data_IF_867088159993
#
_entry.id   IF_867088159993
#
_cell.length_a   1.000
_cell.length_b   1.000
_cell.length_c   1.000
_cell.angle_alpha   90.00
_cell.angle_beta   90.00
_cell.angle_gamma   90.00
#
_symmetry.space_group_name_H-M   'P 1'
#
loop_
_entity.id
_entity.type
_entity.pdbx_description
1 polymer ?
#
# COMPACT_ATOMS: atom_id res chain seq x y z
N UNK A 1 21.21 -8.66 -9.58
CA UNK A 1 20.41 -8.06 -10.37
C UNK A 1 19.26 -7.40 -9.80
N UNK A 2 19.29 -5.65 -10.78
CA UNK A 2 17.90 -4.86 -9.75
C UNK A 2 16.85 -4.81 -10.39
N UNK A 3 15.88 -4.28 -9.72
CA UNK A 3 14.50 -4.40 -10.14
C UNK A 3 13.81 -2.85 -10.62
N UNK A 4 15.32 -1.78 -11.03
CA UNK A 4 15.10 -0.74 -11.30
C UNK A 4 14.69 -0.99 -13.27
N UNK A 5 13.21 -0.24 -13.83
CA UNK A 5 13.14 -0.32 -15.08
C UNK A 5 11.59 -1.19 -15.08
N UNK A 6 11.94 -2.20 -14.24
CA UNK A 6 11.00 -3.59 -13.81
C UNK A 6 9.54 -3.20 -12.88
N UNK A 7 8.46 -4.27 -13.44
CA UNK A 7 7.56 -4.04 -12.36
C UNK A 7 6.68 -5.54 -12.35
N UNK A 8 6.33 -5.86 -11.02
CA UNK A 8 5.61 -7.12 -10.89
C UNK A 8 3.96 -6.49 -11.45
N UNK A 9 3.74 -7.87 -12.89
CA UNK A 9 2.64 -8.28 -12.74
C UNK A 9 1.39 -9.06 -12.24
N UNK A 10 0.38 -8.68 -12.00
CA UNK A 10 -0.68 -9.99 -11.82
C UNK A 10 -1.96 -9.76 -12.45
N UNK A 11 -1.90 -10.68 -13.72
CA UNK A 11 -2.65 -10.39 -15.00
C UNK A 11 -4.06 -11.36 -14.28
N UNK A 12 -4.25 -12.00 -13.27
CA UNK A 12 -5.80 -12.79 -13.04
C UNK A 12 -5.76 -12.50 -11.20
N UNK A 13 -6.93 -12.45 -10.71
CA UNK A 13 -7.37 -12.64 -9.83
C UNK A 13 -6.71 -13.94 -8.99
N UNK A 14 -6.39 -13.72 -7.73
CA UNK A 14 -5.54 -15.34 -7.29
C UNK A 14 -5.36 -14.94 -5.57
N UNK A 15 -5.92 -16.23 -4.83
CA UNK A 15 -5.80 -15.86 -3.68
C UNK A 15 -3.73 -16.15 -3.35
N UNK A 16 -3.53 -16.50 -4.27
CA UNK A 16 -1.74 -17.14 -3.92
C UNK A 16 -0.73 -16.31 -4.80
N UNK A 17 -1.33 -15.31 -5.66
CA UNK A 17 -0.43 -14.54 -6.10
C UNK A 17 0.20 -13.39 -5.39
N UNK A 18 1.14 -13.47 -4.89
CA UNK A 18 1.81 -12.08 -4.04
C UNK A 18 3.41 -11.96 -4.18
N UNK A 19 3.84 -11.03 -3.94
CA UNK A 19 5.61 -10.50 -3.97
C UNK A 19 5.87 -10.66 -2.23
N UNK A 20 6.63 -11.57 -1.84
CA UNK A 20 7.61 -11.45 -0.26
C UNK A 20 8.45 -10.85 -0.36
N UNK A 21 8.26 -9.35 -0.23
CA UNK A 21 9.69 -8.94 0.21
C UNK A 21 10.62 -9.16 1.38
N UNK A 22 12.01 -9.46 2.08
CA UNK A 22 12.37 -9.78 3.07
C UNK A 22 13.25 -8.24 3.47
N UNK A 23 13.06 -7.04 3.51
CA UNK A 23 14.07 -6.11 4.08
C UNK A 23 14.80 -6.62 5.18
N UNK A 24 16.11 -6.50 5.19
CA UNK A 24 17.01 -5.73 6.52
C UNK A 24 16.46 -4.67 7.08
N UNK A 25 15.54 -4.65 7.92
CA UNK A 25 14.70 -3.51 8.66
C UNK A 25 15.45 -3.91 9.96
N UNK A 26 16.32 -3.09 10.51
CA UNK A 26 16.91 -3.50 11.55
C UNK A 26 16.75 -2.39 12.07
N UNK A 27 15.61 -1.23 11.78
CA UNK A 27 15.46 0.43 12.53
C UNK A 27 13.85 0.02 12.50
N UNK A 28 13.51 -1.03 12.12
CA UNK A 28 11.90 -0.96 11.38
C UNK A 28 11.50 -0.52 9.85
N UNK A 29 10.11 -0.35 9.75
CA UNK A 29 9.69 0.30 8.04
C UNK A 29 9.06 1.44 8.58
N UNK A 30 9.55 2.38 8.04
CA UNK A 30 8.97 4.01 8.50
C UNK A 30 8.15 4.61 7.56
N UNK A 31 8.47 4.06 6.09
CA UNK A 31 8.00 4.81 5.21
C UNK A 31 8.22 4.30 3.66
N UNK A 32 7.09 4.05 3.19
CA UNK A 32 6.84 3.14 1.85
C UNK A 32 6.84 3.80 0.18
N UNK A 33 7.60 3.72 -0.64
CA UNK A 33 7.03 4.26 -1.76
C UNK A 33 7.29 3.29 -3.05
N UNK A 34 5.54 3.32 -3.78
CA UNK A 34 5.49 2.19 -4.69
C UNK A 34 4.98 3.04 -5.44
N UNK A 35 5.00 2.31 -6.67
CA UNK A 35 4.30 2.89 -8.05
C UNK A 35 3.36 1.56 -8.60
N UNK A 36 2.01 1.97 -8.93
CA UNK A 36 0.96 0.79 -9.20
C UNK A 36 0.57 1.19 -10.42
N UNK A 37 -0.48 0.73 -10.87
CA UNK A 37 -1.41 0.82 -12.75
C UNK A 37 -2.33 -0.31 -12.35
N UNK A 38 -3.58 0.05 -12.30
CA UNK A 38 -4.52 -1.08 -12.26
C UNK A 38 -5.81 -0.91 -12.97
N UNK A 39 -6.75 -1.72 -13.51
CA UNK A 39 -8.06 -1.22 -13.55
C UNK A 39 -8.97 -1.60 -13.29
N UNK A 40 -8.73 -2.50 -11.91
CA UNK A 40 -9.22 -2.41 -10.73
C UNK A 40 -10.28 -1.90 -9.99
N UNK A 41 -11.66 -1.66 -10.37
CA UNK A 41 -12.57 -1.10 -9.89
C UNK A 41 -12.92 -1.30 -8.66
N UNK A 42 -13.15 -2.21 -7.79
CA UNK A 42 -12.74 -2.87 -6.41
C UNK A 42 -11.73 -2.50 -5.61
N UNK A 43 -12.03 -2.82 -4.03
CA UNK A 43 -11.09 -2.42 -3.54
C UNK A 43 -9.92 -3.54 -3.52
N UNK A 44 -8.78 -3.16 -3.10
CA UNK A 44 -7.52 -4.24 -3.24
C UNK A 44 -6.08 -3.96 -2.28
N UNK A 45 -5.57 -4.75 -1.82
CA UNK A 45 -4.91 -4.47 -1.09
C UNK A 45 -3.25 -3.91 -2.04
N UNK A 46 -2.71 -2.80 -1.63
CA UNK A 46 -1.15 -2.75 -2.53
C UNK A 46 0.07 -2.87 -1.31
N UNK A 47 -0.12 -3.32 -0.18
CA UNK A 47 1.30 -3.61 0.35
C UNK A 47 0.33 -3.95 1.79
N UNK A 48 1.36 -4.99 2.30
CA UNK A 48 0.91 -5.47 3.77
C UNK A 48 2.22 -5.83 4.13
N UNK A 49 2.39 -5.72 5.41
CA UNK A 49 3.67 -6.34 6.72
C UNK A 49 3.05 -6.76 7.60
N UNK A 50 3.53 -8.10 8.17
CA UNK A 50 3.07 -8.62 9.24
C UNK A 50 4.10 -8.45 10.62
N UNK A 51 4.14 -8.78 11.11
CA UNK A 51 5.07 -8.57 12.44
C UNK A 51 4.70 -10.42 12.86
N UNK A 52 5.53 -10.92 13.84
CA UNK A 52 4.95 -11.84 14.80
C UNK A 52 3.66 -12.22 15.24
N UNK A 53 3.68 -10.37 16.47
CA UNK A 53 2.46 -9.78 17.04
C UNK A 53 0.87 -9.95 15.93
N UNK A 54 1.22 -9.27 15.06
CA UNK A 54 -0.11 -8.67 14.33
C UNK A 54 0.19 -9.42 12.48
N UNK A 55 -1.17 -10.33 12.38
CA UNK A 55 -1.10 -10.37 11.01
C UNK A 55 -1.32 -9.25 10.08
N UNK A 56 -1.28 -8.25 10.37
CA UNK A 56 -1.33 -7.15 9.44
C UNK A 56 -0.98 -5.36 10.49
N UNK A 57 0.23 -6.03 10.99
CA UNK A 57 1.23 -4.45 11.42
C UNK A 57 0.64 -3.36 10.46
N UNK A 58 1.01 -3.74 9.07
CA UNK A 58 1.05 -2.17 7.82
C UNK A 58 -0.15 -2.54 7.09
N UNK A 59 -1.12 -1.85 6.57
CA UNK A 59 -1.96 -2.07 5.88
C UNK A 59 -2.14 -1.09 4.73
N UNK A 60 -1.87 -1.32 3.38
CA UNK A 60 -2.14 0.21 2.78
C UNK A 60 -3.20 -0.46 1.58
N UNK A 61 -4.36 0.17 1.35
CA UNK A 61 -5.30 -0.16 0.67
C UNK A 61 -6.18 0.67 0.33
N UNK A 62 -6.41 0.27 -1.80
CA UNK A 62 -7.19 1.20 -1.90
C UNK A 62 -8.40 0.60 -2.12
N UNK A 63 -9.48 1.40 -2.15
CA UNK A 63 -10.93 1.60 -2.34
C UNK A 63 -11.66 2.39 -3.14
N UNK A 64 -12.88 2.65 -3.63
CA UNK A 64 -13.60 3.56 -4.28
C UNK A 64 -13.52 4.81 -3.94
N UNK A 65 -13.45 4.80 -2.74
CA UNK A 65 -13.35 6.26 -2.11
C UNK A 65 -12.17 7.04 -1.73
N UNK A 66 -11.09 6.28 -1.77
CA UNK A 66 -9.35 6.82 -2.01
C UNK A 66 -8.78 5.64 -0.98
N UNK A 67 -7.97 6.23 -0.47
CA UNK A 67 -6.78 4.98 0.02
C UNK A 67 -7.39 4.91 1.82
N UNK A 68 -6.97 3.65 2.26
CA UNK A 68 -6.73 3.77 3.91
C UNK A 68 -5.39 3.00 4.45
N UNK A 69 -4.83 3.24 5.13
CA UNK A 69 -3.71 2.61 5.62
C UNK A 69 -3.95 2.22 7.65
N UNK A 70 -4.01 1.25 7.73
CA UNK A 70 -3.89 0.33 8.88
C UNK A 70 -2.20 0.50 9.46
N UNK A 71 -2.15 0.91 10.60
CA UNK A 71 -0.95 0.88 11.95
C UNK A 71 -1.84 -0.15 12.68
N UNK A 72 -0.71 -1.13 13.37
CA UNK A 72 -0.96 -1.43 14.96
C UNK A 72 -2.72 -1.37 15.09
N UNK A 73 -3.55 -2.09 13.90
CA UNK A 73 -4.98 -1.79 14.44
C UNK A 73 -5.86 -0.38 14.28
N UNK A 74 -4.91 0.26 14.11
CA UNK A 74 -5.83 1.75 13.67
C UNK A 74 -5.80 1.85 12.41
N UNK A 75 -7.07 2.91 12.27
CA UNK A 75 -7.22 3.15 10.37
C UNK A 75 -7.07 4.56 10.11
N UNK A 76 -6.28 4.61 9.49
CA UNK A 76 -6.35 6.54 8.42
C UNK A 76 -6.78 6.57 7.08
N UNK A 77 -7.79 6.67 7.04
CA UNK A 77 -8.51 7.65 5.57
C UNK A 77 -8.09 8.36 4.83
N UNK A 78 -8.10 8.23 3.45
CA UNK A 78 -7.46 9.02 3.00
C UNK A 78 -8.81 9.49 1.84
N UNK A 79 -9.86 10.14 1.81
CA UNK A 79 -10.41 10.61 1.11
C UNK A 79 -10.39 11.01 -0.62
N UNK A 80 -10.92 10.72 -1.44
CA UNK A 80 -10.67 11.61 -2.85
C UNK A 80 -12.31 11.99 -2.59
N UNK A 81 -12.00 13.28 -2.84
CA UNK A 81 -13.37 13.75 -3.01
C UNK A 81 -13.64 13.83 -4.63
N UNK A 82 -12.85 14.22 -5.46
CA UNK A 82 -13.32 14.25 -7.59
C UNK A 82 -13.57 12.36 -7.55
N UNK A 83 -14.94 12.33 -8.25
CA UNK A 83 -14.68 11.03 -8.93
C UNK A 83 -13.62 11.09 -10.22
N UNK A 84 -13.30 11.90 -10.45
CA UNK A 84 -12.05 11.87 -11.60
C UNK A 84 -10.48 11.26 -10.91
N UNK A 85 -10.64 11.83 -9.78
CA UNK A 85 -8.90 11.53 -9.21
C UNK A 85 -9.25 10.20 -8.47
N UNK A 86 -10.33 9.50 -8.41
CA UNK A 86 -10.78 7.92 -8.24
C UNK A 86 -10.01 7.15 -9.23
N UNK A 87 -10.29 7.58 -10.07
CA UNK A 87 -10.19 6.57 -11.30
C UNK A 87 -8.43 5.80 -11.12
N UNK A 88 -8.38 4.42 -11.36
CA UNK A 88 -6.91 4.08 -11.50
C UNK A 88 -6.50 3.68 -13.12
N UNK A 89 -6.89 4.12 -13.61
CA UNK A 89 -6.20 3.99 -15.09
C UNK A 89 -5.18 4.44 -15.11
N UNK A 90 -4.23 4.64 -14.65
CA UNK A 90 -3.23 5.63 -14.82
C UNK A 90 -2.31 5.11 -13.87
N UNK A 91 -0.83 5.19 -14.24
CA UNK A 91 -0.04 5.27 -13.42
C UNK A 91 -0.21 6.23 -11.90
N UNK A 92 -0.04 5.67 -10.61
CA UNK A 92 0.17 5.71 -9.24
C UNK A 92 1.45 6.01 -8.75
N UNK A 93 1.60 7.19 -8.19
CA UNK A 93 2.69 6.73 -7.68
C UNK A 93 2.52 7.27 -6.23
N UNK A 94 2.48 6.85 -5.16
CA UNK A 94 2.45 6.49 -3.51
C UNK A 94 3.33 7.04 -2.71
N UNK A 95 3.55 7.74 -1.95
CA UNK A 95 4.11 7.84 -1.01
C UNK A 95 3.87 7.86 0.47
N UNK A 96 4.06 7.06 1.25
CA UNK A 96 3.01 6.93 2.54
C UNK A 96 4.40 6.73 4.13
N UNK A 97 4.44 7.63 4.93
CA UNK A 97 4.80 7.79 6.15
C UNK A 97 3.99 7.23 7.09
N UNK A 98 4.58 6.87 8.02
CA UNK A 98 4.04 6.49 9.19
C UNK A 98 4.92 6.79 10.49
N UNK A 99 4.78 7.50 11.96
CA UNK A 99 5.50 7.92 13.07
C UNK A 99 4.67 7.21 14.21
N UNK A 100 5.43 5.68 14.60
CA UNK A 100 4.88 4.83 15.57
C UNK A 100 4.82 5.88 16.87
N UNK A 101 5.92 6.73 17.15
CA UNK A 101 5.81 7.82 18.33
C UNK A 101 4.64 8.63 18.46
N UNK A 102 4.10 9.31 17.56
CA UNK A 102 2.91 10.20 17.58
C UNK A 102 1.69 10.01 16.42
N UNK A 103 1.92 8.82 16.22
CA UNK A 103 0.96 7.58 15.37
C UNK A 103 -0.18 8.70 14.00
N UNK A 104 1.00 9.64 13.66
CA UNK A 104 1.03 10.70 12.58
C UNK A 104 1.25 9.77 11.19
N UNK A 105 -0.14 9.88 10.17
CA UNK A 105 0.20 8.88 9.48
C UNK A 105 -0.05 10.59 8.03
N UNK A 106 0.86 9.84 7.30
CA UNK A 106 1.20 10.73 5.64
C UNK A 106 1.06 10.51 4.37
N UNK A 107 0.10 10.45 3.36
CA UNK A 107 -0.04 10.30 2.46
C UNK A 107 -0.29 11.04 1.23
N UNK A 108 0.88 11.09 -0.18
CA UNK A 108 0.98 11.61 -1.24
C UNK A 108 0.91 10.91 -2.30
#
# INVERSE_FOLDING_TARGET
>A
MGLDGKAFVFSKLSANSYVLRKPNLDQGLRRLTLRFFTDLTHSFSLFSAASQDHDSEVLLFQNPNGFEMRVGGECAAFRMPNPSDRSPIRWVALCTTWDSTTGIVQLW
#
